data_IF_007892282869
#
_entry.id   IF_007892282869
#
_cell.length_a   1.000
_cell.length_b   1.000
_cell.length_c   1.000
_cell.angle_alpha   90.00
_cell.angle_beta   90.00
_cell.angle_gamma   90.00
#
_symmetry.space_group_name_H-M   'P 1'
#
loop_
_entity.id
_entity.type
_entity.pdbx_description
1 polymer ?
#
# COMPACT_ATOMS: atom_id res chain seq x y z
N UNK A 1 -7.15 -79.87 17.15
CA UNK A 1 -6.96 -78.73 18.14
C UNK A 1 -5.97 -77.40 17.25
N UNK A 2 -6.33 -77.13 15.81
CA UNK A 2 -5.28 -76.28 15.62
C UNK A 2 -5.40 -74.69 15.82
N UNK A 3 -4.58 -73.92 16.74
CA UNK A 3 -4.92 -72.11 16.97
C UNK A 3 -4.39 -71.48 16.54
N UNK A 4 -4.66 -71.02 15.87
CA UNK A 4 -3.91 -69.66 15.17
C UNK A 4 -4.22 -68.43 15.47
N UNK A 5 -2.92 -67.93 15.74
CA UNK A 5 -2.58 -66.54 15.79
C UNK A 5 -2.33 -65.58 15.12
N UNK A 6 -3.78 -64.70 14.83
CA UNK A 6 -3.71 -63.74 14.15
C UNK A 6 -2.53 -62.22 14.81
N UNK A 7 -1.75 -61.96 14.60
CA UNK A 7 -1.02 -60.92 14.53
C UNK A 7 -1.80 -59.31 13.93
N UNK A 8 -2.26 -58.48 14.87
CA UNK A 8 -2.53 -57.42 14.82
C UNK A 8 -1.55 -56.48 14.61
N UNK A 9 -1.04 -55.84 13.41
CA UNK A 9 -0.49 -54.62 13.35
C UNK A 9 -0.80 -53.93 13.56
N UNK A 10 -0.27 -52.80 14.82
CA UNK A 10 -0.64 -51.48 14.96
C UNK A 10 0.12 -50.23 13.81
N UNK A 11 -0.28 -49.56 13.27
CA UNK A 11 0.05 -48.51 12.30
C UNK A 11 0.00 -47.11 13.21
N UNK A 12 1.09 -46.96 13.84
CA UNK A 12 0.75 -45.63 14.37
C UNK A 12 1.14 -44.60 13.82
N UNK A 13 0.19 -43.83 12.85
CA UNK A 13 0.87 -42.48 12.18
C UNK A 13 1.29 -41.86 12.98
N UNK A 14 2.40 -41.35 12.86
CA UNK A 14 3.49 -40.25 13.47
C UNK A 14 2.46 -38.85 12.57
N UNK A 15 1.79 -37.88 13.20
CA UNK A 15 1.27 -36.87 12.99
C UNK A 15 2.44 -35.61 13.05
N UNK A 16 3.37 -35.57 12.26
CA UNK A 16 4.36 -34.52 12.24
C UNK A 16 3.30 -33.29 11.77
N UNK A 17 3.14 -32.46 13.32
CA UNK A 17 2.39 -30.76 13.07
C UNK A 17 3.69 -30.28 12.33
N UNK A 18 3.66 -29.65 11.36
CA UNK A 18 4.83 -28.50 10.91
C UNK A 18 4.35 -27.44 11.34
N UNK A 19 5.12 -27.22 12.20
CA UNK A 19 4.70 -25.67 12.92
C UNK A 19 5.34 -24.68 11.92
N UNK A 20 4.48 -23.67 11.63
CA UNK A 20 4.71 -22.95 10.65
C UNK A 20 5.65 -21.90 11.44
N UNK A 21 6.55 -21.78 11.21
CA UNK A 21 6.94 -20.34 11.98
C UNK A 21 6.57 -19.30 11.44
N UNK A 22 5.90 -18.49 12.10
CA UNK A 22 5.83 -17.10 11.65
C UNK A 22 7.12 -16.48 11.44
N UNK A 23 6.52 -15.36 9.99
CA UNK A 23 7.40 -14.62 9.76
C UNK A 23 7.58 -14.00 10.00
N UNK A 24 9.06 -13.03 10.59
CA UNK A 24 8.58 -11.81 11.22
C UNK A 24 8.99 -10.75 9.73
N UNK A 25 7.59 -9.82 9.86
CA UNK A 25 7.77 -8.69 9.03
C UNK A 25 9.43 -8.34 8.58
N UNK A 26 10.04 -8.06 7.31
CA UNK A 26 11.26 -7.51 7.29
C UNK A 26 11.01 -5.98 7.58
N UNK A 27 11.61 -4.69 8.11
CA UNK A 27 11.51 -3.79 8.39
C UNK A 27 12.36 -2.97 6.79
N UNK A 28 11.71 -1.91 6.33
CA UNK A 28 11.57 -0.69 5.86
C UNK A 28 11.57 0.45 6.20
N UNK A 29 11.99 1.53 5.71
CA UNK A 29 11.91 3.01 6.19
C UNK A 29 10.70 3.41 4.90
N UNK A 30 9.98 4.01 5.47
CA UNK A 30 8.84 5.07 4.87
C UNK A 30 9.44 6.62 4.68
N UNK A 31 9.77 7.39 3.57
CA UNK A 31 10.23 8.22 3.32
C UNK A 31 9.90 9.32 2.21
N UNK A 32 10.17 10.69 1.91
CA UNK A 32 9.43 11.54 0.84
C UNK A 32 10.25 11.29 -0.11
N UNK A 33 10.20 11.69 -1.31
CA UNK A 33 10.96 12.10 -2.62
C UNK A 33 12.15 13.00 -2.01
N UNK A 34 13.74 13.10 -1.98
CA UNK A 34 14.45 13.95 -1.59
C UNK A 34 14.90 13.55 -0.57
N UNK A 35 14.17 13.13 0.62
CA UNK A 35 14.50 12.83 1.98
C UNK A 35 15.45 12.07 2.25
N UNK A 36 15.96 10.94 1.39
CA UNK A 36 16.73 9.90 1.68
C UNK A 36 17.61 10.24 2.19
N UNK A 37 18.73 10.83 1.93
CA UNK A 37 20.13 11.31 2.38
C UNK A 37 19.86 11.31 3.72
N UNK A 38 18.85 12.14 4.22
CA UNK A 38 18.48 12.78 5.88
C UNK A 38 18.43 11.12 6.37
N UNK A 39 17.86 10.63 5.94
CA UNK A 39 17.47 8.83 6.39
C UNK A 39 18.59 7.91 6.29
N UNK A 40 19.79 8.31 5.38
CA UNK A 40 21.25 7.52 5.54
C UNK A 40 21.83 6.79 6.70
N UNK A 41 21.89 7.41 7.76
CA UNK A 41 22.13 6.04 9.14
C UNK A 41 21.11 5.56 9.10
N UNK A 42 19.89 5.91 8.80
CA UNK A 42 18.78 4.59 9.54
C UNK A 42 18.82 3.70 8.39
N UNK A 43 19.06 3.82 7.61
CA UNK A 43 18.99 3.11 6.01
C UNK A 43 20.26 2.28 6.27
N UNK A 44 21.56 2.50 6.89
CA UNK A 44 22.82 1.53 6.58
C UNK A 44 22.37 0.85 8.21
N UNK A 45 21.60 1.00 8.91
CA UNK A 45 21.62 -0.12 9.71
C UNK A 45 21.20 -1.58 9.03
N UNK A 46 21.69 -2.51 9.98
CA UNK A 46 21.38 -3.83 9.24
C UNK A 46 19.99 -4.71 9.36
N UNK A 47 19.58 -4.12 10.15
CA UNK A 47 18.07 -4.43 10.29
C UNK A 47 16.98 -3.87 9.54
N UNK A 48 17.49 -2.82 8.79
CA UNK A 48 16.83 -2.41 7.72
C UNK A 48 16.65 -3.14 6.22
N UNK A 49 15.74 -3.53 5.67
CA UNK A 49 16.29 -4.11 4.43
C UNK A 49 16.13 -2.97 3.41
N UNK A 50 15.24 -2.51 3.44
CA UNK A 50 15.56 -1.40 2.00
C UNK A 50 14.48 0.16 2.70
N UNK A 51 13.68 0.59 1.76
CA UNK A 51 13.18 1.77 1.73
C UNK A 51 12.02 1.39 0.62
N UNK A 52 11.05 2.40 1.23
CA UNK A 52 9.56 2.60 0.19
C UNK A 52 10.15 4.46 0.04
N UNK A 53 9.90 4.72 -0.81
CA UNK A 53 9.80 6.29 -1.41
C UNK A 53 8.32 6.82 -2.20
N UNK A 54 8.18 7.86 -1.27
CA UNK A 54 6.82 8.46 -2.09
C UNK A 54 7.56 9.45 -3.42
N UNK A 55 6.96 8.74 -4.47
CA UNK A 55 7.12 10.04 -5.42
C UNK A 55 5.24 10.33 -6.07
N UNK A 56 5.43 11.91 -5.88
CA UNK A 56 4.26 12.86 -6.69
C UNK A 56 4.19 12.89 -7.94
N UNK A 57 2.94 12.32 -8.61
CA UNK A 57 2.76 12.19 -10.61
C UNK A 57 3.64 13.40 -10.90
N UNK A 58 3.30 14.50 -10.56
CA UNK A 58 4.14 16.05 -11.47
C UNK A 58 5.06 15.52 -11.44
N UNK A 59 5.89 15.82 -10.68
CA UNK A 59 7.20 15.46 -10.08
C UNK A 59 7.98 14.38 -11.80
N UNK A 60 7.01 13.16 -11.40
CA UNK A 60 7.43 11.92 -12.20
C UNK A 60 7.22 12.81 -13.84
N UNK A 61 6.26 13.27 -14.46
CA UNK A 61 5.69 13.79 -15.28
C UNK A 61 5.39 15.21 -15.71
N UNK A 62 6.65 16.20 -15.43
CA UNK A 62 6.27 17.17 -15.23
C UNK A 62 5.68 17.95 -16.41
N UNK A 63 5.55 17.15 -17.87
CA UNK A 63 5.19 17.76 -19.03
C UNK A 63 4.28 16.31 -19.97
N UNK A 64 3.16 16.56 -20.43
CA UNK A 64 2.74 15.66 -21.09
C UNK A 64 3.81 14.81 -22.18
N UNK A 65 3.88 13.28 -21.32
CA UNK A 65 4.60 12.28 -22.29
C UNK A 65 6.27 12.65 -22.41
N UNK A 66 6.44 13.57 -21.25
CA UNK A 66 7.91 14.16 -20.54
C UNK A 66 8.51 13.43 -19.14
N UNK A 67 8.95 12.69 -19.20
CA UNK A 67 9.24 11.39 -17.82
C UNK A 67 10.33 12.32 -17.00
N UNK A 68 10.69 12.47 -16.05
CA UNK A 68 11.78 13.26 -15.15
C UNK A 68 12.16 11.69 -14.16
N UNK A 69 12.80 10.88 -13.92
CA UNK A 69 12.97 9.64 -13.32
C UNK A 69 14.30 9.84 -12.42
N UNK A 70 15.22 11.04 -12.75
CA UNK A 70 16.32 11.67 -11.87
C UNK A 70 16.05 11.13 -10.81
N UNK A 71 15.41 11.39 -9.75
CA UNK A 71 15.08 11.15 -8.35
C UNK A 71 15.19 9.67 -8.38
N UNK A 72 14.37 9.49 -8.83
CA UNK A 72 14.45 7.73 -8.73
C UNK A 72 15.77 6.90 -8.82
N UNK A 73 16.77 7.28 -10.13
CA UNK A 73 17.62 6.74 -10.52
C UNK A 73 18.99 7.19 -9.30
N UNK A 74 18.86 8.27 -8.54
CA UNK A 74 19.70 8.67 -7.47
C UNK A 74 19.32 7.97 -6.19
N UNK A 75 18.21 7.73 -6.17
CA UNK A 75 17.37 6.60 -4.92
C UNK A 75 17.84 5.26 -4.85
N UNK A 76 17.70 4.97 -6.37
CA UNK A 76 17.92 3.00 -6.25
C UNK A 76 19.68 3.28 -6.28
N UNK A 77 20.19 4.45 -6.74
CA UNK A 77 21.71 4.06 -6.69
C UNK A 77 22.43 4.13 -5.45
N UNK A 78 22.11 5.03 -4.54
CA UNK A 78 21.90 5.15 -3.20
C UNK A 78 21.71 4.36 -2.69
N UNK A 79 20.73 3.18 -2.45
CA UNK A 79 19.66 1.98 -1.92
C UNK A 79 20.63 0.51 -2.31
N UNK A 80 21.59 0.64 -3.59
CA UNK A 80 22.05 -0.24 -4.23
C UNK A 80 23.35 -0.17 -3.42
N UNK A 81 23.78 0.84 -3.36
CA UNK A 81 25.25 1.03 -2.50
C UNK A 81 25.55 0.78 -1.29
N UNK A 82 24.11 0.40 -0.59
CA UNK A 82 23.87 0.40 1.10
C UNK A 82 23.16 -1.18 0.86
N UNK A 83 23.10 -1.90 -0.30
CA UNK A 83 22.60 -3.12 -0.53
C UNK A 83 21.37 -3.64 0.36
N UNK A 84 20.59 -2.47 0.24
CA UNK A 84 18.74 -2.20 0.12
C UNK A 84 17.76 -2.23 -1.19
N UNK A 85 16.72 -2.80 -0.27
CA UNK A 85 15.93 -2.59 -1.87
C UNK A 85 15.01 -1.49 -1.94
N UNK A 86 14.78 -1.09 -3.04
CA UNK A 86 13.38 0.21 -2.79
C UNK A 86 12.29 0.18 -3.63
N UNK A 87 11.70 0.40 -2.63
CA UNK A 87 10.26 0.28 -3.47
C UNK A 87 9.65 1.91 -4.02
N UNK A 88 8.90 1.75 -4.64
CA UNK A 88 8.14 3.31 -5.78
C UNK A 88 6.83 3.11 -4.69
N UNK A 89 6.63 4.15 -4.35
CA UNK A 89 5.07 4.89 -4.23
C UNK A 89 4.80 5.62 -4.81
N UNK A 90 3.87 5.14 -6.21
CA UNK A 90 3.11 6.70 -6.48
C UNK A 90 2.10 7.30 -6.08
N UNK A 91 2.19 8.36 -5.70
CA UNK A 91 1.08 9.40 -5.48
C UNK A 91 0.53 10.35 -6.51
N UNK A 92 -0.98 9.89 -6.09
CA UNK A 92 -1.90 10.82 -7.35
C UNK A 92 -2.78 11.63 -6.37
N UNK A 93 -2.73 11.84 -4.78
CA UNK A 93 -3.66 12.19 -3.89
C UNK A 93 -3.07 12.71 -2.77
N UNK A 94 -3.11 13.76 -2.42
CA UNK A 94 -2.79 14.59 -1.36
C UNK A 94 -3.27 15.29 -0.54
N UNK A 95 -2.81 15.58 0.75
CA UNK A 95 -3.88 15.99 2.05
C UNK A 95 -3.45 17.56 2.55
N UNK A 96 -3.32 18.18 1.56
CA UNK A 96 -2.24 19.75 1.48
C UNK A 96 -3.53 20.97 0.94
N UNK A 97 -4.04 21.74 1.51
CA UNK A 97 -4.84 22.20 0.72
C UNK A 97 -4.78 23.28 -0.83
N UNK A 98 -3.40 23.49 -0.52
CA UNK A 98 -2.50 24.38 -1.83
C UNK A 98 -1.77 23.49 -2.77
N UNK A 99 -1.28 22.35 -2.27
CA UNK A 99 -0.72 20.75 -3.20
C UNK A 99 -1.49 20.67 -4.57
N UNK A 100 -0.81 20.91 -5.33
CA UNK A 100 -1.60 19.73 -6.84
C UNK A 100 -0.27 19.16 -7.24
N UNK A 101 0.16 18.44 -6.88
CA UNK A 101 0.67 16.71 -7.31
C UNK A 101 0.65 16.25 -8.49
N UNK A 102 -0.81 16.58 -9.12
CA UNK A 102 -0.58 16.12 -10.54
C UNK A 102 0.06 16.64 -11.61
N UNK A 103 0.51 16.22 -12.91
CA UNK A 103 0.84 16.98 -13.97
C UNK A 103 -0.11 18.27 -14.43
N UNK A 104 0.42 19.68 -14.48
CA UNK A 104 -0.38 20.95 -14.75
C UNK A 104 -1.46 20.51 -16.22
N UNK A 105 -0.75 19.92 -17.24
CA UNK A 105 -1.80 19.74 -18.32
C UNK A 105 -3.12 18.79 -17.97
N UNK A 106 -2.98 18.46 -17.08
CA UNK A 106 -4.37 17.58 -16.75
C UNK A 106 -5.39 18.45 -15.69
N UNK A 107 -4.74 19.41 -15.30
CA UNK A 107 -5.87 20.29 -14.83
C UNK A 107 -5.74 21.65 -15.56
N UNK A 108 -5.04 21.95 -16.64
CA UNK A 108 -5.53 22.98 -17.75
C UNK A 108 -5.95 22.36 -19.05
N UNK A 109 -6.02 21.37 -19.69
CA UNK A 109 -6.90 21.03 -20.57
C UNK A 109 -8.19 20.40 -20.44
N UNK A 110 -8.79 20.63 -20.95
CA UNK A 110 -10.47 20.57 -21.04
C UNK A 110 -10.46 19.45 -21.06
N UNK A 111 -10.20 18.27 -22.21
CA UNK A 111 -10.04 17.03 -21.85
C UNK A 111 -10.24 16.02 -20.65
N UNK A 112 -9.47 16.35 -19.93
CA UNK A 112 -9.36 16.13 -18.69
C UNK A 112 -10.43 16.42 -17.09
N UNK A 113 -11.32 16.90 -17.81
CA UNK A 113 -12.13 17.40 -16.91
C UNK A 113 -11.84 18.29 -15.35
N UNK A 114 -10.39 19.24 -15.44
CA UNK A 114 -9.84 19.62 -14.54
C UNK A 114 -8.87 18.40 -13.78
N UNK A 115 -8.79 17.39 -14.23
CA UNK A 115 -7.85 16.23 -13.63
C UNK A 115 -7.94 15.71 -12.10
N UNK A 116 -8.55 16.61 -11.17
CA UNK A 116 -8.64 16.56 -9.78
C UNK A 116 -9.39 17.13 -9.13
N UNK A 117 -10.14 16.38 -8.49
CA UNK A 117 -11.39 16.71 -7.21
C UNK A 117 -10.31 17.26 -5.89
N UNK A 118 -11.01 18.20 -5.21
CA UNK A 118 -11.67 18.08 -3.78
C UNK A 118 -12.08 16.67 -3.01
N UNK A 119 -11.04 16.61 -1.62
CA UNK A 119 -11.61 15.86 -1.09
C UNK A 119 -11.23 16.11 0.40
N UNK A 120 -12.06 15.81 1.66
CA UNK A 120 -11.97 16.12 2.82
C UNK A 120 -10.58 14.54 3.33
N UNK A 121 -9.48 15.60 4.17
CA UNK A 121 -7.98 15.22 5.05
C UNK A 121 -8.43 13.79 5.60
N UNK A 122 -9.62 13.42 6.29
CA UNK A 122 -9.93 12.93 7.32
C UNK A 122 -11.72 12.29 7.22
N UNK A 123 -12.09 11.53 6.82
CA UNK A 123 -13.15 10.87 6.44
C UNK A 123 -14.28 10.97 8.04
N UNK A 124 -14.71 11.27 7.79
CA UNK A 124 -15.75 11.56 9.22
C UNK A 124 -15.54 12.32 10.67
N UNK A 125 -14.20 13.19 10.34
CA UNK A 125 -13.56 14.05 11.09
C UNK A 125 -14.25 15.47 11.20
N UNK A 126 -15.45 15.56 10.34
CA UNK A 126 -15.87 16.94 9.75
C UNK A 126 -14.94 18.22 9.45
N UNK A 127 -13.80 17.42 9.27
CA UNK A 127 -13.00 18.79 8.22
C UNK A 127 -13.67 19.13 6.86
N UNK A 128 -13.00 20.35 6.68
CA UNK A 128 -14.00 21.27 5.49
C UNK A 128 -13.09 20.45 4.27
N UNK A 129 -14.25 20.63 3.03
CA UNK A 129 -13.57 20.42 2.00
C UNK A 129 -12.90 20.61 1.09
N UNK A 130 -12.10 20.50 0.85
CA UNK A 130 -10.92 21.24 0.07
C UNK A 130 -9.52 21.17 0.69
N UNK A 131 -9.39 20.44 1.80
CA UNK A 131 -8.34 20.08 2.59
C UNK A 131 -7.16 18.94 2.14
N UNK A 132 -7.88 18.69 0.84
CA UNK A 132 -7.01 17.83 0.20
C UNK A 132 -7.42 17.08 -1.14
N UNK A 133 -7.20 16.94 -2.07
CA UNK A 133 -7.08 16.58 -3.95
C UNK A 133 -6.99 15.14 -3.97
N UNK A 134 -7.67 14.73 -4.92
CA UNK A 134 -7.33 13.58 -5.78
C UNK A 134 -7.59 13.61 -7.30
N UNK A 135 -6.40 12.76 -7.77
CA UNK A 135 -6.52 12.50 -9.06
C UNK A 135 -8.23 11.86 -9.39
N UNK A 136 -8.36 12.31 -10.82
CA UNK A 136 -9.68 11.83 -11.29
C UNK A 136 -9.93 10.20 -11.88
N UNK A 137 -9.55 9.42 -11.34
CA UNK A 137 -9.27 8.13 -11.92
C UNK A 137 -10.24 7.49 -12.12
N UNK A 138 -11.59 7.94 -12.19
CA UNK A 138 -12.63 7.28 -12.67
C UNK A 138 -12.76 7.93 -14.24
N UNK A 139 -12.60 9.14 -14.35
CA UNK A 139 -11.64 9.46 -16.11
C UNK A 139 -11.38 9.22 -16.27
N UNK A 140 -11.47 8.11 -18.10
CA UNK A 140 -10.74 7.78 -18.92
C UNK A 140 -9.91 8.31 -19.22
N UNK A 141 -10.15 9.47 -19.79
CA UNK A 141 -8.86 10.68 -20.22
C UNK A 141 -7.33 10.48 -19.18
N UNK A 142 -7.56 10.89 -17.91
CA UNK A 142 -6.87 10.95 -16.76
C UNK A 142 -6.40 9.23 -16.12
N UNK A 143 -7.20 8.66 -16.13
CA UNK A 143 -6.60 7.14 -16.25
C UNK A 143 -5.66 6.53 -17.15
N UNK A 144 -6.19 7.31 -18.32
CA UNK A 144 -4.69 6.54 -19.23
C UNK A 144 -3.92 7.51 -18.94
N UNK A 145 -3.64 8.40 -18.63
CA UNK A 145 -2.31 9.06 -18.49
C UNK A 145 -1.32 8.55 -16.66
N UNK A 146 -2.46 7.98 -16.32
CA UNK A 146 -1.83 7.50 -14.73
C UNK A 146 -0.92 6.78 -15.58
N UNK A 147 -2.08 5.28 -16.52
CA UNK A 147 -1.22 4.34 -17.43
C UNK A 147 0.10 4.62 -17.58
N UNK A 148 -0.22 5.41 -18.73
CA UNK A 148 1.07 5.91 -19.28
C UNK A 148 2.43 6.14 -18.62
N UNK A 149 2.40 6.80 -17.47
CA UNK A 149 2.96 6.61 -16.54
C UNK A 149 3.86 4.95 -15.92
N UNK A 150 2.45 4.72 -15.74
CA UNK A 150 3.12 2.93 -14.78
C UNK A 150 4.02 2.44 -15.92
N UNK A 151 3.98 2.47 -17.23
CA UNK A 151 4.46 1.93 -17.92
C UNK A 151 5.72 2.36 -18.34
N UNK A 152 5.92 3.74 -18.70
CA UNK A 152 7.28 4.70 -18.60
C UNK A 152 7.96 4.13 -17.17
N UNK A 153 8.04 4.09 -16.31
CA UNK A 153 8.58 3.70 -15.23
C UNK A 153 8.75 2.35 -14.94
N UNK A 154 7.57 1.24 -15.63
CA UNK A 154 7.89 0.13 -15.84
C UNK A 154 9.17 -0.21 -16.69
N UNK A 155 9.05 0.48 -17.73
CA UNK A 155 10.02 0.21 -18.86
C UNK A 155 11.42 0.49 -18.19
N UNK A 156 11.64 1.60 -17.33
CA UNK A 156 12.89 1.37 -16.63
C UNK A 156 13.08 0.89 -15.82
N UNK A 157 12.07 0.63 -14.59
CA UNK A 157 12.61 0.38 -13.48
C UNK A 157 12.05 -1.07 -13.27
N UNK A 158 11.55 -2.06 -13.99
CA UNK A 158 10.58 -3.25 -13.85
C UNK A 158 12.07 -4.42 -13.61
N UNK A 159 11.88 -4.76 -12.41
CA UNK A 159 13.57 -5.70 -12.15
C UNK A 159 14.69 -5.30 -11.67
N UNK A 160 14.35 -3.95 -11.58
CA UNK A 160 15.43 -3.07 -11.03
C UNK A 160 15.51 -2.58 -9.51
N UNK A 161 13.60 -2.32 -9.37
CA UNK A 161 13.57 -1.88 -7.90
C UNK A 161 12.49 -3.47 -7.08
N UNK A 162 12.24 -2.88 -6.22
CA UNK A 162 11.76 -4.31 -5.51
C UNK A 162 10.29 -4.53 -5.70
N UNK A 163 9.69 -3.07 -5.62
CA UNK A 163 8.41 -3.24 -6.07
C UNK A 163 7.64 -1.63 -6.57
N UNK A 164 6.56 -1.78 -6.59
CA UNK A 164 5.96 -0.59 -7.04
C UNK A 164 4.58 -0.56 -6.24
N UNK A 165 4.46 0.41 -5.50
CA UNK A 165 2.89 0.64 -4.57
C UNK A 165 2.17 1.70 -5.44
N UNK A 166 1.10 1.28 -5.69
CA UNK A 166 -0.15 2.58 -6.18
C UNK A 166 -0.74 3.22 -4.62
N UNK A 167 -1.53 4.18 -5.32
CA UNK A 167 -2.22 4.55 -3.83
C UNK A 167 -3.25 4.17 -3.45
N UNK A 168 -3.70 4.41 -2.32
CA UNK A 168 -4.63 3.78 -1.25
C UNK A 168 -6.21 4.05 -2.14
N UNK A 169 -6.98 3.04 -2.07
CA UNK A 169 -8.52 2.81 -2.53
C UNK A 169 -9.16 4.02 -1.59
N UNK A 170 -8.89 4.46 -0.32
CA UNK A 170 -9.64 4.87 0.23
C UNK A 170 -9.89 6.32 -0.55
N UNK A 171 -10.66 7.08 -0.75
CA UNK A 171 -10.85 8.92 -1.29
C UNK A 171 -12.04 9.45 -0.48
N UNK A 172 -12.68 10.46 -0.35
CA UNK A 172 -13.76 11.11 0.72
C UNK A 172 -14.00 12.54 -0.04
N UNK A 173 -15.08 12.12 -0.93
CA UNK A 173 -15.48 13.33 -1.77
C UNK A 173 -16.90 13.86 -0.74
N UNK A 174 -16.93 15.00 -1.56
CA UNK A 174 -18.15 15.68 -1.19
C UNK A 174 -19.48 14.92 -1.66
N UNK A 175 -20.27 14.03 -0.88
CA UNK A 175 -21.36 13.20 -1.57
C UNK A 175 -22.57 13.89 -1.58
N UNK A 176 -22.95 15.30 -1.52
CA UNK A 176 -23.78 16.29 -1.61
C UNK A 176 -23.75 16.88 -2.85
N UNK A 177 -22.04 16.97 -3.62
CA UNK A 177 -21.44 17.38 -4.98
C UNK A 177 -20.50 16.96 -5.52
N UNK A 178 -20.92 15.30 -6.02
CA UNK A 178 -20.27 14.83 -6.51
C UNK A 178 -19.40 14.87 -8.01
N UNK A 179 -18.23 14.86 -8.14
CA UNK A 179 -17.38 15.26 -9.94
C UNK A 179 -18.16 14.26 -10.44
N UNK A 180 -18.53 15.17 -11.86
CA UNK A 180 -19.06 14.77 -13.44
C UNK A 180 -18.36 12.72 -13.46
N UNK A 181 -19.08 12.15 -13.96
CA UNK A 181 -18.90 11.12 -14.10
C UNK A 181 -18.13 9.91 -12.93
N UNK A 182 -18.61 10.51 -11.44
CA UNK A 182 -17.68 9.88 -10.72
C UNK A 182 -19.40 8.63 -10.24
N UNK A 183 -19.08 7.45 -9.74
CA UNK A 183 -19.83 6.60 -8.88
C UNK A 183 -19.33 5.81 -8.51
N UNK A 184 -19.27 5.13 -7.44
CA UNK A 184 -18.17 4.50 -6.74
C UNK A 184 -18.15 2.73 -7.27
N UNK A 185 -18.91 2.52 -8.30
CA UNK A 185 -18.72 1.42 -9.33
C UNK A 185 -17.67 1.74 -10.28
N UNK A 186 -17.82 2.79 -10.63
CA UNK A 186 -17.17 3.55 -11.75
C UNK A 186 -15.59 3.67 -11.05
N UNK A 187 -15.57 4.14 -9.86
CA UNK A 187 -14.40 4.18 -9.10
C UNK A 187 -13.35 2.96 -8.74
N UNK A 188 -14.08 2.07 -8.44
CA UNK A 188 -13.77 0.82 -8.16
C UNK A 188 -13.32 0.12 -9.16
N UNK A 189 -14.31 -0.23 -10.00
CA UNK A 189 -13.97 -0.36 -11.42
C UNK A 189 -12.39 0.16 -12.53
N UNK A 190 -12.18 1.56 -11.91
CA UNK A 190 -11.28 2.43 -12.24
C UNK A 190 -9.46 1.91 -11.82
N UNK A 191 -10.09 2.37 -10.77
CA UNK A 191 -8.88 1.33 -9.83
C UNK A 191 -8.31 -0.09 -10.43
N UNK A 192 -9.16 -1.16 -10.23
CA UNK A 192 -8.52 -2.53 -10.13
C UNK A 192 -8.57 -2.74 -11.80
N UNK A 193 -8.76 -1.56 -12.82
CA UNK A 193 -7.77 -1.66 -13.80
C UNK A 193 -6.56 -0.76 -14.11
N UNK A 194 -6.50 0.10 -13.38
CA UNK A 194 -5.03 0.48 -13.25
C UNK A 194 -3.57 -0.85 -12.29
N UNK A 195 -4.66 -1.54 -11.53
CA UNK A 195 -3.88 -2.42 -10.79
C UNK A 195 -3.66 -3.38 -11.71
N UNK A 196 -4.72 -3.93 -12.36
CA UNK A 196 -4.51 -4.98 -13.37
C UNK A 196 -3.40 -4.63 -14.48
N UNK A 197 -3.63 -3.05 -14.87
CA UNK A 197 -2.31 -2.89 -15.83
C UNK A 197 -1.11 -2.55 -15.29
N UNK A 198 -0.82 -2.11 -13.72
CA UNK A 198 0.33 -1.84 -13.16
C UNK A 198 0.84 -3.36 -13.15
N UNK A 199 0.27 -4.65 -12.60
CA UNK A 199 0.31 -6.33 -12.81
C UNK A 199 1.04 -6.37 -14.14
N UNK A 200 0.51 -6.45 -15.21
CA UNK A 200 0.97 -6.58 -16.64
C UNK A 200 2.21 -5.18 -17.22
N UNK A 201 2.17 -4.47 -16.93
CA UNK A 201 3.74 -3.89 -17.18
C UNK A 201 5.01 -4.24 -15.71
N UNK A 202 4.77 -4.25 -14.99
CA UNK A 202 5.78 -4.63 -14.01
C UNK A 202 5.57 -6.31 -14.33
N UNK A 203 6.56 -6.91 -14.79
CA UNK A 203 6.29 -8.44 -14.76
C UNK A 203 7.09 -9.00 -13.79
N UNK A 204 8.05 -8.16 -13.34
CA UNK A 204 9.74 -8.88 -12.49
C UNK A 204 9.43 -8.48 -10.75
N UNK A 205 9.04 -7.11 -10.57
CA UNK A 205 8.92 -6.52 -9.34
C UNK A 205 7.37 -7.28 -9.05
N UNK A 206 7.30 -6.73 -7.47
CA UNK A 206 6.08 -6.95 -6.64
C UNK A 206 5.44 -5.84 -6.98
N UNK A 207 4.32 -5.81 -7.64
CA UNK A 207 2.86 -4.49 -7.68
C UNK A 207 1.63 -4.65 -6.30
N UNK A 208 1.87 -3.96 -5.63
CA UNK A 208 1.46 -3.42 -4.56
C UNK A 208 0.45 -2.58 -4.27
N UNK A 209 -1.14 -2.72 -3.77
CA UNK A 209 -2.17 -1.80 -3.47
C UNK A 209 -2.28 -1.52 -2.48
N UNK A 210 -2.38 -0.46 -2.07
CA UNK A 210 -2.71 0.54 -0.64
C UNK A 210 -4.03 0.12 -0.79
N UNK A 211 -4.81 -0.22 0.45
CA UNK A 211 -5.94 -0.81 1.07
C UNK A 211 -6.07 -0.19 2.20
N UNK A 212 -7.11 0.83 2.43
CA UNK A 212 -8.06 1.22 3.28
C UNK A 212 -9.53 1.04 3.47
N UNK A 213 -10.27 1.77 2.54
CA UNK A 213 -11.17 1.78 2.82
C UNK A 213 -11.77 1.76 1.29
N UNK A 214 -13.41 1.38 0.51
CA UNK A 214 -13.70 1.79 -0.50
C UNK A 214 -14.88 3.14 -0.25
N UNK A 215 -14.95 3.67 -1.48
CA UNK A 215 -16.25 4.69 -0.87
C UNK A 215 -17.42 4.11 -1.24
N UNK A 216 -18.25 4.46 -0.63
CA UNK A 216 -19.76 3.98 -0.38
C UNK A 216 -19.39 2.30 0.03
N UNK A 217 -18.51 1.76 0.82
CA UNK A 217 -18.86 0.62 0.89
C UNK A 217 -18.32 0.82 2.72
N UNK A 218 -18.76 0.03 3.18
CA UNK A 218 -19.12 -0.50 4.53
C UNK A 218 -19.21 -1.81 4.58
N UNK A 219 -18.33 -2.34 5.40
CA UNK A 219 -18.50 -3.53 6.22
C UNK A 219 -19.06 -4.59 4.64
N UNK A 220 -17.93 -4.38 3.26
CA UNK A 220 -17.97 -5.39 2.19
C UNK A 220 -19.56 -5.62 1.76
N UNK A 221 -20.33 -4.13 1.59
CA UNK A 221 -21.99 -4.33 1.85
C UNK A 221 -22.01 -4.43 -0.20
N UNK A 222 -21.01 -3.92 -0.43
CA UNK A 222 -21.15 -3.73 -2.22
C UNK A 222 -19.83 -4.69 -2.50
N UNK A 223 -19.24 -5.28 -1.85
CA UNK A 223 -18.29 -6.09 -2.33
C UNK A 223 -17.19 -5.92 -2.83
N UNK A 224 -16.66 -4.68 -2.45
CA UNK A 224 -15.35 -4.05 -3.28
C UNK A 224 -14.61 -5.07 -2.64
N UNK A 225 -13.97 -4.82 -1.34
CA UNK A 225 -12.70 -4.77 -0.85
C UNK A 225 -12.82 -6.64 -1.16
N UNK A 226 -13.78 -7.72 -1.09
CA UNK A 226 -13.77 -8.95 -1.12
C UNK A 226 -13.36 -9.27 -2.60
N UNK A 227 -13.76 -8.68 -4.07
CA UNK A 227 -13.59 -8.70 -4.94
C UNK A 227 -11.91 -7.99 -5.26
N UNK A 228 -11.23 -7.32 -4.27
CA UNK A 228 -10.13 -6.78 -4.36
C UNK A 228 -9.12 -7.45 -3.87
N UNK A 229 -9.89 -8.63 -2.90
CA UNK A 229 -8.59 -9.33 -2.36
C UNK A 229 -8.78 -10.70 -3.38
N UNK A 230 -9.51 -11.01 -3.41
CA UNK A 230 -9.67 -12.44 -5.09
C UNK A 230 -9.04 -11.95 -6.11
N UNK A 231 -9.24 -10.87 -6.49
CA UNK A 231 -8.42 -10.70 -7.62
C UNK A 231 -7.05 -10.81 -7.61
N UNK A 232 -6.17 -9.98 -6.48
CA UNK A 232 -4.78 -9.90 -5.69
C UNK A 232 -4.47 -11.18 -5.70
N UNK A 233 -5.36 -11.94 -5.23
CA UNK A 233 -4.89 -13.34 -4.34
C UNK A 233 -4.44 -14.57 -6.01
N UNK A 234 -5.41 -14.04 -7.21
CA UNK A 234 -5.73 -14.83 -8.30
C UNK A 234 -4.56 -13.97 -9.25
N UNK A 235 -3.91 -13.03 -9.07
CA UNK A 235 -3.31 -12.97 -10.39
C UNK A 235 -1.45 -11.99 -9.70
N UNK A 236 -0.97 -12.96 -8.53
CA UNK A 236 0.57 -12.25 -7.87
C UNK A 236 0.49 -11.08 -7.62
N UNK A 237 -0.29 -10.24 -7.14
CA UNK A 237 -0.50 -9.07 -6.69
C UNK A 237 -0.21 -8.76 -5.09
N UNK A 238 0.19 -8.16 -4.26
CA UNK A 238 0.48 -8.01 -2.85
C UNK A 238 -0.36 -6.66 -2.75
N UNK A 239 -1.33 -6.84 -1.62
CA UNK A 239 -1.62 -5.65 -1.49
C UNK A 239 -0.91 -5.24 0.29
N UNK A 240 -1.31 -4.07 0.38
CA UNK A 240 -0.57 -2.94 1.90
C UNK A 240 -2.02 -2.02 2.47
N UNK A 241 -1.79 -1.34 3.31
CA UNK A 241 -2.04 -0.43 3.64
C UNK A 241 -1.44 0.89 4.12
N UNK A 242 -1.73 2.15 4.76
CA UNK A 242 -0.73 3.22 4.83
C UNK A 242 -0.75 3.12 6.34
N UNK A 243 -1.52 2.65 7.02
CA UNK A 243 -1.49 2.47 8.60
C UNK A 243 -1.48 0.92 9.40
N UNK A 244 -0.80 0.81 10.03
CA UNK A 244 -0.82 -0.57 11.13
C UNK A 244 -1.43 0.53 11.91
N UNK A 245 -3.17 0.35 12.61
CA UNK A 245 -3.31 0.64 13.39
C UNK A 245 -4.06 -0.25 14.46
N UNK A 246 -3.39 -1.29 15.48
CA UNK A 246 -3.98 -2.12 16.36
C UNK A 246 -5.03 -1.77 16.61
N UNK A 247 -6.05 -2.74 16.87
CA UNK A 247 -7.35 -2.58 16.99
C UNK A 247 -8.39 -1.39 17.17
N UNK A 248 -8.09 -0.38 15.92
CA UNK A 248 -9.04 0.29 14.87
C UNK A 248 -9.86 0.00 14.59
N UNK A 249 -10.90 0.35 15.09
CA UNK A 249 -12.57 -0.11 14.68
C UNK A 249 -12.88 0.04 13.06
N UNK A 250 -12.41 1.11 12.66
CA UNK A 250 -12.99 1.06 10.92
C UNK A 250 -11.94 0.21 10.12
N UNK A 251 -10.81 -0.27 10.85
CA UNK A 251 -10.47 -1.13 9.86
C UNK A 251 -10.62 -2.42 10.34
N UNK A 252 -10.64 -2.36 11.66
CA UNK A 252 -10.90 -3.84 12.06
C UNK A 252 -12.70 -4.68 11.50
N UNK A 253 -12.98 -3.37 11.28
CA UNK A 253 -14.58 -3.76 10.37
C UNK A 253 -14.41 -3.84 8.79
N UNK A 254 -13.76 -2.88 8.25
CA UNK A 254 -13.47 -2.81 6.56
C UNK A 254 -12.22 -3.60 5.80
N UNK A 255 -11.31 -3.51 6.36
CA UNK A 255 -10.05 -4.33 5.83
C UNK A 255 -9.20 -5.17 6.28
N UNK A 256 -9.12 -5.13 7.72
CA UNK A 256 -8.55 -5.79 8.04
C UNK A 256 -8.63 -7.49 8.56
N UNK A 257 -9.87 -7.57 8.26
CA UNK A 257 -10.11 -8.98 8.55
C UNK A 257 -10.26 -9.76 7.03
N UNK A 258 -10.31 -9.34 6.05
CA UNK A 258 -9.49 -9.90 4.72
C UNK A 258 -7.98 -9.52 4.58
N UNK A 259 -7.16 -8.88 5.12
CA UNK A 259 -5.63 -9.57 5.69
C UNK A 259 -5.52 -10.93 6.39
N UNK A 260 -6.60 -10.80 7.42
CA UNK A 260 -6.30 -12.11 8.04
C UNK A 260 -7.38 -13.51 7.02
N UNK A 261 -7.86 -13.52 6.71
CA UNK A 261 -8.56 -14.18 5.81
C UNK A 261 -7.37 -14.75 4.01
N UNK A 262 -7.00 -13.53 4.08
CA UNK A 262 -5.83 -13.81 2.98
C UNK A 262 -4.49 -14.05 3.42
N UNK A 263 -4.44 -14.38 4.76
CA UNK A 263 -2.97 -14.51 5.17
C UNK A 263 -2.23 -15.66 4.52
N UNK A 264 -0.85 -15.39 3.82
CA UNK A 264 0.10 -16.69 3.37
C UNK A 264 -0.95 -17.21 1.31
N UNK A 265 -1.74 -15.69 1.21
CA UNK A 265 -2.13 -16.36 0.08
C UNK A 265 -2.43 -15.20 -1.29
N UNK A 266 -1.87 -14.04 -0.86
CA UNK A 266 -1.03 -12.76 -1.55
C UNK A 266 0.15 -13.07 -2.06
N UNK A 267 0.58 -12.42 -2.87
CA UNK A 267 2.23 -12.15 -3.21
C UNK A 267 2.63 -11.71 -2.67
N UNK A 268 2.59 -11.03 -1.55
CA UNK A 268 3.49 -9.70 -0.62
C UNK A 268 2.01 -9.11 0.51
N UNK A 269 2.37 -9.14 1.58
CA UNK A 269 1.80 -8.34 2.55
C UNK A 269 2.72 -6.90 2.53
N UNK A 270 2.30 -5.65 2.18
CA UNK A 270 3.19 -4.35 3.03
C UNK A 270 2.65 -3.39 3.29
N UNK A 271 2.35 -3.41 5.08
CA UNK A 271 2.26 -2.52 5.29
C UNK A 271 3.01 -0.99 5.97
N UNK A 272 2.14 0.32 5.96
CA UNK A 272 3.06 1.26 6.56
C UNK A 272 2.70 1.67 8.23
N UNK A 273 3.65 2.50 8.78
CA UNK A 273 3.57 3.04 10.16
C UNK A 273 3.87 4.55 9.80
N UNK A 274 2.98 5.56 9.52
CA UNK A 274 3.56 6.65 9.39
C UNK A 274 3.13 7.31 10.86
N UNK A 275 3.39 8.71 10.51
CA UNK A 275 3.33 9.68 11.72
C UNK A 275 2.34 9.66 12.71
N UNK A 276 1.33 9.98 12.09
CA UNK A 276 -0.39 10.12 12.60
C UNK A 276 -0.78 9.02 13.35
N UNK A 277 0.24 7.98 13.05
CA UNK A 277 0.25 6.24 13.13
C UNK A 277 0.43 6.40 14.63
N UNK A 278 1.49 6.74 14.75
CA UNK A 278 2.72 6.91 15.99
C UNK A 278 2.11 7.62 17.08
N UNK A 279 1.21 7.98 16.81
CA UNK A 279 0.33 9.20 18.02
C UNK A 279 -0.68 8.42 18.84
N UNK A 280 -1.45 7.24 18.06
CA UNK A 280 -2.32 6.71 18.53
C UNK A 280 -2.43 5.59 19.80
N UNK A 281 -3.18 5.65 20.62
CA UNK A 281 -2.68 5.16 22.26
C UNK A 281 -3.70 3.53 22.11
N UNK A 282 -3.10 2.63 22.37
CA UNK A 282 -3.61 1.46 22.67
C UNK A 282 -4.48 1.66 23.50
N UNK A 283 -6.40 1.14 23.45
CA UNK A 283 -7.11 1.54 24.16
C UNK A 283 -7.00 0.76 25.32
N UNK A 284 -6.36 -0.40 25.75
CA UNK A 284 -6.02 -1.16 27.24
C UNK A 284 -5.09 -0.48 28.01
N UNK A 285 -4.39 0.09 27.47
CA UNK A 285 -3.17 0.43 28.07
C UNK A 285 -2.69 1.99 28.38
N UNK A 286 -3.58 2.70 26.98
CA UNK A 286 -3.88 4.09 27.19
C UNK A 286 -2.58 5.15 26.78
N UNK A 287 -1.62 4.18 26.42
CA UNK A 287 -0.13 4.75 26.07
C UNK A 287 0.26 4.18 24.84
N UNK A 288 0.86 5.12 24.02
CA UNK A 288 1.19 4.74 22.55
C UNK A 288 1.83 3.29 22.02
N UNK A 289 1.31 3.57 21.30
CA UNK A 289 1.80 1.61 20.74
C UNK A 289 3.19 1.55 20.87
N UNK A 290 3.81 0.56 21.16
CA UNK A 290 5.33 0.26 20.92
C UNK A 290 5.49 -0.35 19.77
N UNK A 291 6.84 -0.76 19.34
CA UNK A 291 7.26 -1.35 18.27
C UNK A 291 6.76 -2.96 18.27
N UNK A 292 6.82 -3.35 19.04
CA UNK A 292 6.65 -4.94 19.46
C UNK A 292 5.03 -4.89 19.42
N UNK A 293 4.22 -4.41 19.65
CA UNK A 293 2.69 -4.14 19.43
C UNK A 293 2.35 -3.95 18.04
N UNK A 294 2.81 -3.25 17.20
CA UNK A 294 2.76 -2.79 15.82
C UNK A 294 3.02 -4.63 15.38
N UNK A 295 4.54 -5.12 15.56
CA UNK A 295 5.09 -5.78 14.68
C UNK A 295 4.42 -7.28 15.11
N UNK A 296 3.55 -7.55 16.31
CA UNK A 296 2.92 -8.53 16.95
C UNK A 296 2.01 -8.16 16.04
N UNK A 297 1.01 -7.23 15.77
CA UNK A 297 -0.43 -7.36 15.03
C UNK A 297 -0.05 -7.49 13.57
N UNK A 298 0.96 -6.63 13.10
CA UNK A 298 1.50 -7.05 11.73
C UNK A 298 1.47 -8.97 11.43
N UNK A 299 2.54 -9.04 11.89
CA UNK A 299 2.49 -10.76 11.89
C UNK A 299 1.62 -11.57 11.81
N UNK A 300 0.75 -11.47 13.36
CA UNK A 300 0.15 -12.47 13.89
C UNK A 300 -1.35 -12.31 13.19
N UNK A 301 -1.84 -10.68 13.14
CA UNK A 301 -3.29 -10.49 12.31
C UNK A 301 -3.01 -10.43 10.92
N UNK A 302 -2.19 -9.24 10.48
CA UNK A 302 -2.51 -8.89 9.35
C UNK A 302 -1.57 -10.00 8.05
N UNK A 303 -0.78 -10.99 8.66
CA UNK A 303 0.33 -11.76 8.18
C UNK A 303 1.03 -10.63 7.06
N UNK A 304 1.57 -9.39 7.61
CA UNK A 304 2.77 -8.71 6.94
C UNK A 304 3.84 -9.67 6.55
N UNK A 305 4.57 -9.60 5.78
CA UNK A 305 5.91 -9.54 5.48
C UNK A 305 6.93 -8.39 5.30
N UNK A 306 5.99 -6.99 5.57
CA UNK A 306 7.17 -5.90 5.49
C UNK A 306 6.01 -4.87 5.96
N UNK A 307 7.26 -4.43 6.68
CA UNK A 307 6.73 -2.68 7.57
C UNK A 307 7.38 -1.79 7.16
N UNK A 308 6.64 -0.64 6.74
CA UNK A 308 7.19 0.61 6.28
C UNK A 308 7.10 1.30 7.36
N UNK A 309 8.72 1.83 8.31
CA UNK A 309 8.51 2.52 9.18
C UNK A 309 8.64 4.02 8.76
N UNK A 310 8.03 5.18 9.59
CA UNK A 310 8.23 6.21 9.65
C UNK A 310 9.33 6.50 9.89
N UNK A 311 10.47 7.20 9.72
CA UNK A 311 11.69 8.01 9.34
C UNK A 311 11.56 8.34 10.99
N UNK A 312 10.38 8.97 11.45
CA UNK A 312 10.56 9.63 13.12
C UNK A 312 10.11 8.89 13.88
N UNK A 313 9.92 7.15 13.93
CA UNK A 313 9.59 6.28 14.79
C UNK A 313 10.56 6.39 15.60
N UNK A 314 10.15 6.25 16.92
CA UNK A 314 11.45 6.31 18.10
C UNK A 314 12.24 5.00 18.21
N UNK A 315 11.86 4.33 18.02
CA UNK A 315 12.53 2.52 18.25
C UNK A 315 14.07 3.13 16.83
N UNK A 316 13.88 4.10 15.54
CA UNK A 316 14.87 3.99 14.90
C UNK A 316 15.50 5.13 14.89
N UNK A 317 15.66 5.84 15.94
CA UNK A 317 16.47 7.08 16.65
C UNK A 317 17.30 6.47 17.48
N UNK A 318 17.47 5.67 17.99
CA UNK A 318 18.00 5.07 19.20
C UNK A 318 18.75 3.41 19.49
N UNK A 319 19.23 3.88 18.24
CA UNK A 319 20.25 2.45 17.95
C UNK A 319 22.08 3.17 17.30
#
# INVERSE_FOLDING_TARGET
MTISIRSIVAVTLLATTLSVLAKTPENFVYTSSGDLEAASIIIARSDIGGAQIVYNWRSLEPEKDQYDFSQIEQDLARLKTAKKKLFIQIQDRFFEQNARYVPDYLMNDAQYGGGISPQFDNPGEGKTMGSGWVAQQWDPAVRHRYQALLAAIAERFDGRVYGVNLPETAIDLDEKKLPKGFSCDNYFASEMENLAFARKVFAKSHVVQYVNFWPCEWNNDHNYMGRLFEFASANNIGLGGPDIVPKRKAQMKNSYPFFNQYKNKLALVAMAVQEPTLTYKNPETGKPFSKEEFVQFAEDYLGADIIFWSTTSPWLANQ
#
